data_IF_418406568130
#
_entry.id   IF_418406568130
#
_cell.length_a   1.000
_cell.length_b   1.000
_cell.length_c   1.000
_cell.angle_alpha   90.00
_cell.angle_beta   90.00
_cell.angle_gamma   90.00
#
_symmetry.space_group_name_H-M   'P 1'
#
loop_
_entity.id
_entity.type
_entity.pdbx_description
1 polymer ?
#
# COMPACT_ATOMS: atom_id res chain seq x y z
N UNK A 1 12.77 7.96 7.05
CA UNK A 1 11.90 8.91 8.20
C UNK A 1 12.16 7.92 9.51
N UNK A 2 11.78 8.79 10.19
CA UNK A 2 12.62 8.90 11.78
C UNK A 2 10.53 8.23 12.29
N UNK A 3 11.00 7.49 13.65
CA UNK A 3 10.32 6.91 14.23
C UNK A 3 9.26 7.94 14.91
N UNK A 4 9.87 9.23 15.21
CA UNK A 4 8.80 10.45 15.22
C UNK A 4 7.71 10.69 14.06
N UNK A 5 8.71 10.43 13.22
CA UNK A 5 7.78 11.26 12.21
C UNK A 5 6.47 10.43 11.74
N UNK A 6 7.35 8.86 12.14
CA UNK A 6 6.27 7.52 11.35
C UNK A 6 4.92 7.89 12.46
N UNK A 7 5.39 8.04 13.48
CA UNK A 7 4.03 7.77 14.41
C UNK A 7 3.49 9.39 14.14
N UNK A 8 3.71 10.04 13.68
CA UNK A 8 3.04 11.53 13.47
C UNK A 8 1.79 11.06 11.86
N UNK A 9 2.43 10.35 10.93
CA UNK A 9 1.77 9.88 9.90
C UNK A 9 0.67 8.40 10.27
N UNK A 10 1.15 8.38 11.61
CA UNK A 10 -0.06 7.04 11.97
C UNK A 10 -1.31 7.47 12.60
N UNK A 11 -0.94 8.57 13.36
CA UNK A 11 -1.76 9.30 14.13
C UNK A 11 -2.72 10.57 12.86
N UNK A 12 -2.33 10.61 11.86
CA UNK A 12 -3.21 10.86 10.64
C UNK A 12 -3.72 10.15 10.14
N UNK A 13 -3.04 8.99 10.10
CA UNK A 13 -4.12 8.01 9.13
C UNK A 13 -5.00 7.62 10.24
N UNK A 14 -5.01 7.62 11.20
CA UNK A 14 -6.22 7.33 12.63
C UNK A 14 -7.56 8.12 12.48
N UNK A 15 -7.03 9.76 12.51
CA UNK A 15 -7.94 10.61 11.81
C UNK A 15 -9.06 10.44 10.75
N UNK A 16 -7.98 9.98 9.69
CA UNK A 16 -9.05 9.83 8.82
C UNK A 16 -9.99 8.61 8.04
N UNK A 17 -8.88 7.04 8.38
CA UNK A 17 -9.82 6.31 8.25
C UNK A 17 -10.76 6.02 9.04
N UNK A 18 -11.73 5.07 9.05
CA UNK A 18 -12.82 4.46 9.58
C UNK A 18 -11.85 2.98 10.58
N UNK A 19 -12.14 2.67 11.37
CA UNK A 19 -11.55 1.36 12.47
C UNK A 19 -11.19 0.27 11.30
N UNK A 20 -12.44 -0.30 10.49
CA UNK A 20 -11.95 -1.26 9.80
C UNK A 20 -11.01 -0.91 8.57
N UNK A 21 -10.75 0.00 8.06
CA UNK A 21 -9.31 0.65 7.19
C UNK A 21 -8.42 0.57 7.25
N UNK A 22 -8.43 1.30 8.85
CA UNK A 22 -6.97 1.45 9.60
C UNK A 22 -6.30 -0.37 10.16
N UNK A 23 -7.41 -0.93 10.38
CA UNK A 23 -6.73 -2.42 10.60
C UNK A 23 -6.29 -3.18 9.82
N UNK A 24 -6.87 -2.89 8.40
CA UNK A 24 -6.13 -3.48 7.20
C UNK A 24 -4.93 -2.81 6.99
N UNK A 25 -5.04 -1.90 6.64
CA UNK A 25 -3.57 -0.86 6.37
C UNK A 25 -2.83 -1.20 7.60
N UNK A 26 -3.16 -1.51 8.71
CA UNK A 26 -1.88 -1.86 9.92
C UNK A 26 -1.65 -3.44 9.57
N UNK A 27 -2.42 -3.65 9.20
CA UNK A 27 -1.89 -5.31 8.63
C UNK A 27 -1.28 -5.53 7.40
N UNK A 28 -1.53 -4.25 6.41
CA UNK A 28 -0.49 -4.44 5.25
C UNK A 28 1.12 -4.17 5.39
N UNK A 29 1.31 -2.68 6.28
CA UNK A 29 2.43 -2.76 7.15
C UNK A 29 3.04 -3.69 7.61
N UNK A 30 2.18 -5.00 8.43
CA UNK A 30 2.82 -5.71 9.16
C UNK A 30 3.00 -6.84 8.43
N UNK A 31 2.36 -7.46 7.46
CA UNK A 31 3.17 -7.92 6.48
C UNK A 31 4.37 -7.78 5.13
N UNK A 32 4.55 -6.87 5.28
CA UNK A 32 6.37 -5.84 4.81
C UNK A 32 6.77 -7.51 4.83
N UNK A 33 7.15 -7.52 6.40
CA UNK A 33 8.13 -8.51 6.69
C UNK A 33 8.49 -9.72 6.41
N UNK A 34 7.05 -9.94 5.55
CA UNK A 34 6.93 -10.99 4.96
C UNK A 34 7.06 -11.33 3.29
N UNK A 35 7.93 -10.13 2.85
CA UNK A 35 8.60 -9.64 1.78
C UNK A 35 10.12 -9.78 1.94
N UNK A 36 11.05 -10.49 1.07
CA UNK A 36 12.08 -11.10 1.40
C UNK A 36 12.93 -9.43 0.69
N UNK A 37 12.22 -8.82 -0.10
CA UNK A 37 13.30 -6.92 -0.59
C UNK A 37 13.46 -6.48 0.40
N UNK A 38 11.78 -6.17 0.70
CA UNK A 38 11.89 -5.72 2.23
C UNK A 38 12.99 -5.55 3.38
N UNK A 39 12.82 -7.07 3.65
CA UNK A 39 14.03 -7.16 5.02
C UNK A 39 15.43 -6.58 4.50
N UNK A 40 16.17 -6.95 2.83
CA UNK A 40 17.21 -6.68 2.51
C UNK A 40 17.22 -4.82 2.23
N UNK A 41 16.41 -4.06 2.90
CA UNK A 41 16.44 -2.91 2.49
C UNK A 41 16.89 -2.06 3.86
N UNK A 42 17.64 -1.09 3.37
CA UNK A 42 18.15 -0.08 4.92
C UNK A 42 16.59 0.28 5.27
N UNK A 43 16.99 0.25 6.64
CA UNK A 43 16.15 0.80 7.94
C UNK A 43 15.14 2.18 7.79
N UNK A 44 16.25 3.12 7.10
CA UNK A 44 15.62 4.51 6.87
C UNK A 44 14.13 3.96 5.48
N UNK A 45 14.93 3.03 4.89
CA UNK A 45 14.16 2.72 3.47
C UNK A 45 12.53 2.30 4.17
N UNK A 46 13.04 1.18 4.81
CA UNK A 46 12.03 0.55 5.57
C UNK A 46 11.02 1.42 5.80
N UNK A 47 11.66 2.29 6.85
CA UNK A 47 9.74 2.91 7.10
C UNK A 47 9.38 3.92 6.59
N UNK A 48 9.88 4.35 5.59
CA UNK A 48 9.36 5.37 4.26
C UNK A 48 8.25 4.11 3.77
N UNK A 49 8.71 3.06 3.39
CA UNK A 49 7.71 1.80 2.52
C UNK A 49 6.58 1.34 3.63
N UNK A 50 6.53 1.51 5.34
CA UNK A 50 6.15 1.18 6.21
C UNK A 50 4.94 2.34 6.27
N UNK A 51 5.35 3.87 5.95
CA UNK A 51 4.58 5.12 6.03
C UNK A 51 3.39 4.68 4.96
N UNK A 52 4.01 4.59 4.02
CA UNK A 52 3.66 3.82 2.37
C UNK A 52 2.23 3.18 2.33
N UNK A 53 2.82 2.06 2.99
CA UNK A 53 1.50 1.00 3.60
C UNK A 53 0.41 1.65 4.01
N UNK A 54 0.92 1.89 5.54
CA UNK A 54 -0.23 2.28 6.39
C UNK A 54 -1.10 3.73 5.48
N UNK A 55 -0.64 4.35 4.90
CA UNK A 55 -1.41 5.52 3.75
C UNK A 55 -2.24 5.13 2.96
N UNK A 56 -1.62 3.88 2.07
CA UNK A 56 -1.92 3.30 0.89
C UNK A 56 -3.31 3.32 0.39
N UNK A 57 -4.26 3.95 1.23
CA UNK A 57 -5.46 3.92 0.85
C UNK A 57 -6.36 5.06 1.32
N UNK A 58 -5.46 6.10 1.50
CA UNK A 58 -6.22 7.48 2.06
C UNK A 58 -6.81 7.86 0.83
N UNK A 59 -5.97 8.29 -0.15
CA UNK A 59 -6.59 8.86 -1.02
C UNK A 59 -7.62 8.04 -1.96
N UNK A 60 -8.06 6.54 -2.01
CA UNK A 60 -9.11 6.05 -2.27
C UNK A 60 -10.21 5.85 -1.47
N UNK A 61 -9.87 6.00 -0.17
CA UNK A 61 -11.25 5.66 1.04
C UNK A 61 -11.72 7.28 1.56
N UNK A 62 -10.69 8.46 1.52
CA UNK A 62 -10.96 9.50 2.21
C UNK A 62 -10.92 10.67 1.74
N UNK A 63 -11.24 11.33 2.01
CA UNK A 63 -11.20 13.11 1.13
C UNK A 63 -10.10 14.42 1.65
N UNK A 64 -9.21 13.06 2.02
CA UNK A 64 -8.02 13.69 2.43
C UNK A 64 -7.12 15.07 1.43
N UNK A 65 -7.19 14.18 0.06
CA UNK A 65 -6.76 15.01 -0.72
C UNK A 65 -6.05 16.29 -1.06
N UNK A 66 -6.76 17.17 -0.71
CA UNK A 66 -6.66 18.39 -0.46
C UNK A 66 -6.89 19.46 0.25
N UNK A 67 -6.39 18.75 1.87
CA UNK A 67 -6.46 19.07 2.85
C UNK A 67 -4.44 19.44 3.67
N UNK A 68 -4.80 20.27 4.93
CA UNK A 68 -3.64 20.87 5.56
C UNK A 68 -3.05 19.30 5.52
N UNK A 69 -3.54 18.07 6.21
CA UNK A 69 -3.20 16.95 6.50
C UNK A 69 -2.58 16.32 5.84
N UNK A 70 -2.60 16.30 4.34
CA UNK A 70 -2.26 15.28 3.08
C UNK A 70 -0.80 16.09 3.03
N UNK A 71 -0.95 17.73 3.05
CA UNK A 71 0.20 18.70 3.03
C UNK A 71 1.27 18.00 3.90
N UNK A 72 0.85 17.93 5.09
CA UNK A 72 1.66 17.24 6.34
C UNK A 72 2.39 16.30 6.30
N UNK A 73 1.94 15.14 5.92
CA UNK A 73 2.15 13.47 5.40
C UNK A 73 3.29 13.63 4.66
N UNK A 74 3.14 14.47 3.35
CA UNK A 74 4.18 15.20 2.52
C UNK A 74 5.64 15.25 2.68
N UNK A 75 5.54 16.35 3.98
CA UNK A 75 6.34 17.27 4.84
C UNK A 75 7.06 16.20 5.39
N UNK A 76 6.09 15.27 5.98
CA UNK A 76 6.92 13.56 6.75
C UNK A 76 7.70 13.26 5.99
N UNK A 77 7.95 12.92 4.70
CA UNK A 77 8.35 12.20 3.98
C UNK A 77 7.30 11.29 2.83
N UNK A 78 6.18 10.98 3.18
CA UNK A 78 5.06 10.49 2.70
C UNK A 78 5.42 10.41 0.88
N UNK A 79 5.48 9.91 -0.19
CA UNK A 79 5.86 10.11 -1.10
C UNK A 79 4.10 10.20 -2.20
N UNK A 80 3.74 11.46 -2.09
CA UNK A 80 2.52 11.87 -3.34
C UNK A 80 2.60 10.75 -4.77
N UNK A 81 3.61 10.56 -5.19
CA UNK A 81 3.95 10.04 -6.53
C UNK A 81 3.68 8.65 -6.39
N UNK A 82 4.08 7.89 -5.08
CA UNK A 82 3.44 6.46 -5.01
C UNK A 82 2.13 6.48 -4.56
N UNK A 83 2.30 7.16 -3.31
CA UNK A 83 0.43 6.96 -3.29
C UNK A 83 -0.37 7.34 -4.22
N UNK A 84 -0.13 8.31 -5.64
CA UNK A 84 -0.48 7.67 -6.22
C UNK A 84 -0.96 6.53 -7.40
N UNK A 85 0.66 6.23 -7.63
CA UNK A 85 0.35 4.70 -7.54
C UNK A 85 -0.44 3.95 -7.48
N UNK A 86 -0.42 3.90 -6.11
CA UNK A 86 -1.26 2.61 -5.37
C UNK A 86 -2.87 3.26 -5.35
N UNK A 87 -3.22 4.05 -5.69
CA UNK A 87 -4.98 4.53 -5.86
C UNK A 87 -5.35 4.10 -6.97
N UNK A 88 -6.18 3.15 -7.23
CA UNK A 88 -6.67 2.97 -8.67
C UNK A 88 -7.96 4.31 -9.64
N UNK A 89 -7.00 4.32 -10.79
CA UNK A 89 -7.92 5.38 -11.26
C UNK A 89 -8.97 4.40 -12.01
N UNK A 90 -10.21 5.25 -11.66
CA UNK A 90 -11.99 4.58 -11.95
C UNK A 90 -11.62 4.09 -13.82
N UNK A 91 -10.75 4.90 -14.73
CA UNK A 91 -10.63 4.43 -16.19
C UNK A 91 -10.32 3.18 -16.38
N UNK A 92 -9.43 2.90 -15.47
CA UNK A 92 -8.05 1.61 -15.49
C UNK A 92 -8.64 0.14 -14.92
N UNK A 93 -8.56 -0.48 -15.96
CA UNK A 93 -8.82 -2.08 -15.69
C UNK A 93 -8.39 -2.48 -14.56
N UNK A 94 -8.53 -3.44 -13.48
CA UNK A 94 -8.14 -3.89 -12.28
C UNK A 94 -6.37 -4.16 -12.59
N UNK A 95 -5.90 -5.03 -13.65
CA UNK A 95 -4.58 -5.69 -14.75
C UNK A 95 -3.86 -4.55 -14.78
N UNK A 96 -4.51 -3.68 -15.43
CA UNK A 96 -3.64 -2.71 -15.44
C UNK A 96 -3.30 -1.76 -14.46
N UNK A 97 -4.36 -1.32 -13.45
CA UNK A 97 -3.61 -0.89 -12.30
C UNK A 97 -2.61 -1.79 -11.21
N UNK A 98 -3.24 -2.86 -11.25
CA UNK A 98 -2.14 -4.08 -10.62
C UNK A 98 -0.20 -3.86 -11.46
N UNK A 99 -0.32 -3.90 -12.85
CA UNK A 99 0.67 -3.49 -13.65
C UNK A 99 1.55 -2.36 -13.76
N UNK A 100 1.19 -1.03 -13.16
CA UNK A 100 1.02 0.12 -12.83
C UNK A 100 1.90 0.34 -11.58
N UNK A 101 1.05 -0.56 -10.30
CA UNK A 101 1.59 -0.67 -9.00
C UNK A 101 2.92 -1.58 -8.94
N UNK A 102 3.38 -2.76 -9.63
CA UNK A 102 4.47 -3.71 -10.09
C UNK A 102 5.22 -3.05 -10.70
N UNK A 103 5.15 -1.56 -11.30
CA UNK A 103 6.46 -1.12 -12.23
C UNK A 103 7.51 -0.28 -11.32
N UNK A 104 7.22 -0.38 -10.05
CA UNK A 104 7.98 0.17 -8.99
C UNK A 104 8.18 -0.17 -7.74
N UNK A 105 9.46 -0.53 -7.39
CA UNK A 105 9.80 -1.45 -5.92
C UNK A 105 8.80 -1.10 -4.92
N UNK A 106 8.91 -0.34 -4.43
CA UNK A 106 8.22 0.08 -3.05
C UNK A 106 7.12 -0.01 -3.24
N UNK A 107 6.18 0.62 -4.57
CA UNK A 107 4.66 0.46 -4.37
C UNK A 107 4.77 -1.25 -4.85
N UNK A 108 5.32 -2.50 -5.32
CA UNK A 108 4.82 -3.38 -5.10
C UNK A 108 5.21 -4.14 -4.55
N UNK A 109 5.95 -3.85 -3.64
CA UNK A 109 5.92 -4.38 -2.11
C UNK A 109 5.23 -4.00 -1.14
N UNK A 110 4.35 -2.80 -1.22
CA UNK A 110 3.11 -2.53 -0.47
C UNK A 110 2.17 -3.46 -1.23
N UNK A 111 2.22 -3.48 -2.74
CA UNK A 111 0.53 -4.06 -3.15
C UNK A 111 0.62 -5.61 -3.06
N UNK A 112 2.09 -6.56 -3.40
CA UNK A 112 2.39 -7.35 -2.76
C UNK A 112 1.76 -7.53 -1.24
N UNK A 113 1.52 -6.87 -0.56
CA UNK A 113 1.50 -7.30 1.48
C UNK A 113 -0.10 -6.87 1.25
N UNK A 114 -0.83 -5.84 0.59
CA UNK A 114 -1.96 -5.79 0.40
C UNK A 114 -3.10 -6.89 -0.35
N UNK A 115 -2.44 -7.54 -1.08
CA UNK A 115 -3.02 -8.86 -1.55
C UNK A 115 -2.96 -9.89 -0.76
N UNK A 116 -1.85 -9.76 -0.22
CA UNK A 116 -1.40 -11.05 1.02
C UNK A 116 -2.72 -10.71 2.39
N UNK A 117 -2.68 -9.30 2.25
CA UNK A 117 -4.15 -9.54 3.38
C UNK A 117 -5.30 -9.66 3.31
N UNK A 118 -5.68 -9.09 2.14
CA UNK A 118 -7.16 -9.90 1.46
C UNK A 118 -7.35 -11.07 1.34
N UNK A 119 -6.35 -11.36 0.89
CA UNK A 119 -6.38 -12.91 0.66
C UNK A 119 -6.43 -13.43 2.13
N UNK A 120 -5.74 -13.25 2.68
CA UNK A 120 -5.80 -13.98 3.90
C UNK A 120 -7.11 -13.77 5.32
N UNK A 121 -8.19 -12.88 4.54
CA UNK A 121 -9.65 -12.41 5.21
C UNK A 121 -10.68 -13.25 5.00
N UNK A 122 -10.53 -14.39 5.38
CA UNK A 122 -11.65 -14.93 5.33
C UNK A 122 -13.12 -14.88 4.89
N UNK A 123 -13.28 -14.17 6.38
CA UNK A 123 -14.32 -13.36 6.03
C UNK A 123 -15.09 -12.62 5.02
N UNK A 124 -14.31 -11.67 4.87
CA UNK A 124 -14.51 -10.68 3.77
C UNK A 124 -14.11 -11.18 2.12
N UNK A 125 -13.43 -12.42 2.03
CA UNK A 125 -12.56 -12.80 0.65
C UNK A 125 -13.89 -13.53 -0.03
N UNK A 126 -15.25 -12.55 -0.67
CA UNK A 126 -16.44 -13.36 -1.64
C UNK A 126 -15.64 -14.32 -2.84
N UNK A 127 -16.10 -14.85 -3.36
CA UNK A 127 -15.80 -16.05 -4.65
C UNK A 127 -15.18 -14.87 -5.42
N UNK A 128 -16.19 -14.11 -5.59
CA UNK A 128 -15.98 -12.45 -6.90
C UNK A 128 -14.82 -11.74 -6.34
N UNK A 129 -14.61 -11.67 -5.26
CA UNK A 129 -12.92 -11.14 -5.33
C UNK A 129 -11.81 -11.98 -5.14
N UNK A 130 -11.81 -13.46 -4.98
CA UNK A 130 -10.70 -14.15 -5.04
C UNK A 130 -10.85 -14.13 -6.73
N UNK A 131 -12.13 -14.09 -7.42
CA UNK A 131 -11.57 -14.67 -8.81
C UNK A 131 -10.88 -12.76 -9.52
N UNK A 132 -11.46 -12.38 -8.96
CA UNK A 132 -10.39 -10.84 -9.26
C UNK A 132 -8.98 -10.58 -8.68
N UNK A 133 -8.48 -11.39 -8.12
CA UNK A 133 -7.23 -11.43 -7.29
C UNK A 133 -6.66 -12.29 -8.13
N UNK A 134 -7.30 -13.84 -8.32
CA UNK A 134 -6.56 -14.91 -8.79
C UNK A 134 -6.50 -14.73 -10.13
N UNK A 135 -6.82 -14.06 -11.31
CA UNK A 135 -6.60 -13.38 -13.08
C UNK A 135 -5.73 -12.46 -12.76
N UNK A 136 -5.11 -11.63 -11.71
CA UNK A 136 -3.89 -10.75 -11.55
C UNK A 136 -2.50 -11.64 -11.06
N UNK A 137 -2.65 -12.76 -10.69
CA UNK A 137 -1.97 -13.12 -9.72
C UNK A 137 -0.76 -13.28 -10.28
N UNK A 138 -0.47 -13.54 -11.56
CA UNK A 138 0.98 -14.31 -12.54
C UNK A 138 1.62 -12.82 -12.38
N UNK A 139 0.69 -11.53 -12.48
CA UNK A 139 1.53 -10.35 -12.48
C UNK A 139 2.25 -10.43 -11.85
N UNK A 140 2.34 -10.58 -10.16
CA UNK A 140 3.70 -10.60 -9.03
C UNK A 140 4.93 -11.55 -9.76
N UNK A 141 4.50 -12.98 -10.22
CA UNK A 141 5.39 -13.73 -11.10
C UNK A 141 6.41 -13.26 -11.98
N UNK A 142 5.76 -12.58 -13.08
CA UNK A 142 6.24 -11.99 -14.38
C UNK A 142 7.10 -10.90 -13.72
N UNK A 143 6.67 -10.35 -13.03
CA UNK A 143 7.58 -8.97 -12.22
C UNK A 143 8.64 -9.27 -11.82
N UNK A 144 8.94 -10.20 -10.89
CA UNK A 144 10.06 -10.99 -10.17
C UNK A 144 11.26 -10.85 -11.34
N UNK A 145 10.76 -11.64 -12.61
CA UNK A 145 12.06 -11.79 -13.71
C UNK A 145 12.45 -10.27 -13.78
N UNK A 146 12.19 -9.60 -13.92
CA UNK A 146 12.26 -8.40 -14.56
C UNK A 146 13.54 -7.47 -13.49
N UNK A 147 13.59 -7.89 -11.86
CA UNK A 147 14.32 -7.45 -10.91
C UNK A 147 15.42 -7.53 -10.91
N UNK A 148 15.94 -8.77 -11.66
CA UNK A 148 17.53 -9.42 -11.78
C UNK A 148 18.29 -7.97 -12.28
#
# INVERSE_FOLDING_TARGET
MTGAQLSEVIAICMKWYDDKTFLHCARVARNLKKDMLFEFLPEENQSDIVALAICHDLLEDTEIANSEDFNRLIKLGVSAPKLRTLTRNKNDSYDKYVQICLSNPDTRIVKCADMRDHLSQKDTLTPRLKDKYDKVAYLFFENLNNWN
#
